data_IF_856549710928
#
_entry.id   IF_856549710928
#
_cell.length_a   1.000
_cell.length_b   1.000
_cell.length_c   1.000
_cell.angle_alpha   90.00
_cell.angle_beta   90.00
_cell.angle_gamma   90.00
#
_symmetry.space_group_name_H-M   'P 1'
#
loop_
_entity.id
_entity.type
_entity.pdbx_description
1 polymer ?
#
# COMPACT_ATOMS: atom_id res chain seq x y z
N UNK A 1 19.11 -13.85 18.28
CA UNK A 1 17.45 -13.74 18.24
C UNK A 1 17.17 -12.85 18.20
N UNK A 2 16.48 -11.98 16.59
CA UNK A 2 15.99 -11.25 16.70
C UNK A 2 15.43 -10.40 18.16
N UNK A 3 15.91 -9.17 17.82
CA UNK A 3 15.03 -8.42 19.12
C UNK A 3 13.38 -7.80 18.68
N UNK A 4 12.50 -8.22 19.69
CA UNK A 4 11.09 -8.04 19.32
C UNK A 4 10.59 -6.95 19.43
N UNK A 5 10.88 -5.57 19.14
CA UNK A 5 10.73 -4.67 18.47
C UNK A 5 10.61 -4.84 17.07
N UNK A 6 11.97 -5.50 16.31
CA UNK A 6 12.15 -5.61 15.27
C UNK A 6 11.45 -6.33 14.19
N UNK A 7 11.18 -7.57 15.23
CA UNK A 7 10.16 -8.56 14.58
C UNK A 7 8.82 -7.91 14.27
N UNK A 8 8.09 -7.25 15.23
CA UNK A 8 6.40 -6.56 15.24
C UNK A 8 7.33 -5.54 13.94
N UNK A 9 8.00 -4.44 13.64
CA UNK A 9 8.21 -3.78 12.96
C UNK A 9 8.22 -4.63 11.13
N UNK A 10 8.89 -6.12 11.61
CA UNK A 10 9.09 -6.04 9.99
C UNK A 10 7.15 -7.03 9.31
N UNK A 11 7.15 -7.64 10.77
CA UNK A 11 5.64 -8.17 10.66
C UNK A 11 4.64 -7.06 10.14
N UNK A 12 4.64 -5.74 10.72
CA UNK A 12 3.80 -4.97 10.35
C UNK A 12 4.14 -4.02 9.29
N UNK A 13 5.25 -4.31 8.54
CA UNK A 13 5.92 -3.00 7.02
C UNK A 13 5.09 -4.54 6.41
N UNK A 14 5.44 -5.57 6.63
CA UNK A 14 5.28 -6.63 5.68
C UNK A 14 3.21 -7.14 5.25
N UNK A 15 2.47 -6.58 6.42
CA UNK A 15 1.34 -6.29 6.44
C UNK A 15 0.67 -4.84 5.48
N UNK A 16 1.66 -3.92 5.91
CA UNK A 16 1.18 -3.06 5.31
C UNK A 16 1.52 -2.83 3.88
N UNK A 17 2.58 -3.15 3.44
CA UNK A 17 2.95 -3.70 2.17
C UNK A 17 2.65 -4.52 1.13
N UNK A 18 2.08 -5.91 1.77
CA UNK A 18 1.35 -6.81 1.63
C UNK A 18 2.78 -7.87 0.46
N UNK A 19 3.58 -7.16 0.98
CA UNK A 19 5.36 -7.75 0.67
C UNK A 19 6.51 -8.33 1.61
N UNK A 20 7.23 -9.49 1.55
CA UNK A 20 7.61 -10.32 2.50
C UNK A 20 9.18 -8.89 2.28
N UNK A 21 9.06 -8.03 2.76
CA UNK A 21 10.73 -7.30 2.93
C UNK A 21 11.60 -8.36 3.74
N UNK A 22 13.06 -8.32 3.32
CA UNK A 22 13.71 -8.89 3.85
C UNK A 22 14.75 -8.00 4.73
N UNK A 23 15.45 -8.76 6.15
CA UNK A 23 15.75 -8.14 6.39
C UNK A 23 17.16 -7.29 6.76
N UNK A 24 17.31 -6.15 6.03
CA UNK A 24 18.20 -5.27 6.20
C UNK A 24 19.28 -4.40 7.23
N UNK A 25 20.40 -4.74 6.83
CA UNK A 25 21.29 -4.08 8.09
C UNK A 25 20.77 -2.52 7.54
N UNK A 26 21.32 -1.95 8.97
CA UNK A 26 21.91 -0.43 8.89
C UNK A 26 20.84 0.96 9.60
N UNK A 27 21.09 2.06 10.06
CA UNK A 27 19.99 2.57 10.87
C UNK A 27 19.28 3.19 9.87
N UNK A 28 19.06 3.36 8.47
CA UNK A 28 18.04 3.60 8.04
C UNK A 28 16.53 2.97 8.12
N UNK A 29 17.29 1.44 8.26
CA UNK A 29 16.24 0.68 8.05
C UNK A 29 16.10 0.44 9.30
N UNK A 30 16.84 0.06 10.17
CA UNK A 30 16.06 0.25 11.38
C UNK A 30 15.21 1.17 12.20
N UNK A 31 15.41 2.97 11.88
CA UNK A 31 14.64 3.47 11.65
C UNK A 31 13.13 3.63 10.97
N UNK A 32 13.24 2.83 9.94
CA UNK A 32 11.79 2.43 9.05
C UNK A 32 11.15 1.17 10.10
N UNK A 33 11.93 -0.12 10.34
CA UNK A 33 11.45 -0.77 10.64
C UNK A 33 10.86 -1.17 11.70
N UNK A 34 12.08 -0.65 12.68
CA UNK A 34 11.64 -0.84 14.47
C UNK A 34 10.91 0.99 14.77
N UNK A 35 11.07 2.13 14.53
CA UNK A 35 10.76 2.80 14.96
C UNK A 35 9.05 2.98 13.94
N UNK A 36 8.73 3.27 12.45
CA UNK A 36 8.15 3.58 11.81
C UNK A 36 6.79 2.44 12.23
N UNK A 37 7.34 1.37 12.01
CA UNK A 37 6.40 0.46 11.66
C UNK A 37 6.12 -0.69 13.39
N UNK A 38 7.56 -0.84 13.87
CA UNK A 38 7.17 -1.61 15.09
C UNK A 38 6.84 -0.38 16.17
N UNK A 39 6.87 0.91 16.17
CA UNK A 39 6.40 2.12 17.31
C UNK A 39 5.38 3.14 16.94
N UNK A 40 5.14 3.29 15.47
CA UNK A 40 4.29 4.51 15.00
C UNK A 40 3.14 3.75 14.29
N UNK A 41 3.31 2.71 13.66
CA UNK A 41 2.10 1.86 13.15
C UNK A 41 1.18 1.10 14.10
N UNK A 42 2.14 0.82 14.81
CA UNK A 42 1.06 -0.44 16.06
C UNK A 42 0.82 0.70 17.35
N UNK A 43 0.71 1.76 17.47
CA UNK A 43 0.13 2.45 18.18
C UNK A 43 -1.96 2.80 18.53
N UNK A 44 -2.25 2.79 19.62
CA UNK A 44 -3.30 2.99 19.95
C UNK A 44 -3.70 3.91 19.44
N UNK A 45 -5.44 4.25 19.15
CA UNK A 45 -5.90 5.24 18.58
C UNK A 45 -6.77 5.81 17.53
N UNK A 46 -6.32 4.45 16.41
CA UNK A 46 -6.71 5.13 15.11
C UNK A 46 -6.62 3.64 14.50
N UNK A 47 -7.41 3.16 13.85
CA UNK A 47 -7.32 1.56 13.24
C UNK A 47 -6.53 1.48 12.19
N UNK A 48 -6.10 0.51 11.49
CA UNK A 48 -5.53 0.38 10.62
C UNK A 48 -6.54 0.88 9.40
N UNK A 49 -7.28 0.41 8.90
CA UNK A 49 -8.54 1.27 8.00
C UNK A 49 -8.22 2.47 8.07
N UNK A 50 -8.17 3.61 9.00
CA UNK A 50 -8.04 5.27 9.53
C UNK A 50 -5.95 5.99 8.78
N UNK A 51 -5.50 5.23 9.49
CA UNK A 51 -3.97 4.97 8.58
C UNK A 51 -3.76 4.72 7.01
N UNK A 52 -4.60 3.75 6.55
CA UNK A 52 -4.60 3.57 5.49
C UNK A 52 -5.07 4.90 4.88
N UNK A 53 -6.49 4.98 4.87
CA UNK A 53 -7.27 6.31 4.39
C UNK A 53 -6.00 7.65 4.29
N UNK A 54 -5.35 7.81 5.26
CA UNK A 54 -4.69 8.97 5.48
C UNK A 54 -3.39 8.85 4.26
N UNK A 55 -2.81 7.69 4.40
CA UNK A 55 -1.69 7.37 3.38
C UNK A 55 -2.21 7.65 2.24
N UNK A 56 -3.27 6.63 1.86
CA UNK A 56 -3.85 6.82 0.17
C UNK A 56 -3.98 8.71 0.03
N UNK A 57 -4.57 8.99 0.87
CA UNK A 57 -4.84 10.68 0.49
C UNK A 57 -3.43 11.47 0.19
N UNK A 58 -2.88 11.25 1.38
CA UNK A 58 -1.29 11.71 0.48
C UNK A 58 -0.66 11.47 -0.27
N UNK A 59 -0.64 10.08 -0.47
CA UNK A 59 -0.15 9.61 -1.60
C UNK A 59 -0.97 10.70 -2.82
N UNK A 60 -1.92 10.83 -2.57
CA UNK A 60 -2.80 11.19 -3.84
C UNK A 60 -2.54 12.50 -4.03
N UNK A 61 -2.28 13.18 -2.83
CA UNK A 61 -2.17 14.65 -3.08
C UNK A 61 -0.78 14.97 -3.35
N UNK A 62 0.46 13.73 -2.99
CA UNK A 62 1.54 14.08 -3.48
C UNK A 62 1.73 13.33 -5.05
N UNK A 63 0.64 12.31 -5.73
CA UNK A 63 0.84 12.41 -6.78
C UNK A 63 1.26 11.00 -7.40
N UNK A 64 2.12 10.39 -6.15
CA UNK A 64 2.85 8.87 -5.69
C UNK A 64 1.72 7.94 -6.53
N UNK A 65 1.66 7.59 -7.90
CA UNK A 65 0.94 6.42 -8.27
C UNK A 65 1.18 5.43 -8.09
N UNK A 66 2.73 4.79 -8.54
CA UNK A 66 2.85 3.83 -8.13
C UNK A 66 2.88 3.04 -6.93
N UNK A 67 3.42 3.92 -5.89
CA UNK A 67 2.83 3.66 -4.57
C UNK A 67 1.34 3.61 -4.02
N UNK A 68 0.12 4.10 -5.17
CA UNK A 68 -0.97 3.83 -4.45
C UNK A 68 -1.48 2.60 -5.31
N UNK A 69 -1.17 2.53 -6.12
CA UNK A 69 -1.19 0.73 -6.59
C UNK A 69 -1.10 -0.34 -5.77
N UNK A 70 0.26 -0.15 -5.59
CA UNK A 70 0.52 -1.21 -4.12
C UNK A 70 -0.20 -0.74 -2.94
N UNK A 71 -0.44 0.50 -2.66
CA UNK A 71 -1.68 0.23 -1.15
C UNK A 71 -2.83 -0.09 -1.45
N UNK A 72 -3.29 0.43 -2.43
CA UNK A 72 -4.96 0.01 -2.53
C UNK A 72 -4.84 -1.48 -2.96
N UNK A 73 -3.72 -2.23 -3.38
CA UNK A 73 -4.06 -3.71 -3.55
C UNK A 73 -3.86 -4.12 -1.68
N UNK A 74 -3.18 -3.85 -1.40
CA UNK A 74 -2.78 -4.36 -0.01
C UNK A 74 -4.13 -3.78 0.92
N UNK A 75 -4.56 -2.80 0.81
CA UNK A 75 -5.90 -2.48 1.69
C UNK A 75 -6.96 -3.43 1.46
N UNK A 76 -6.88 -3.75 0.01
CA UNK A 76 -8.19 -4.70 -0.41
C UNK A 76 -7.63 -5.89 0.09
N UNK A 77 -6.37 -6.51 0.19
CA UNK A 77 -6.10 -7.80 0.69
C UNK A 77 -5.91 -7.93 2.01
N UNK A 78 -6.35 -7.26 3.07
CA UNK A 78 -6.38 -7.07 4.15
C UNK A 78 -7.63 -6.74 4.86
N UNK A 79 -8.61 -6.66 4.04
CA UNK A 79 -9.92 -5.98 3.77
C UNK A 79 -10.50 -5.06 4.69
N UNK A 80 -9.42 -3.85 4.80
CA UNK A 80 -9.30 -2.80 5.10
C UNK A 80 -10.19 -1.58 4.57
N UNK A 81 -10.77 -2.03 3.30
CA UNK A 81 -11.52 -0.81 2.59
C UNK A 81 -12.26 -1.74 1.32
N UNK A 82 -12.93 -1.33 0.79
CA UNK A 82 -13.83 -2.06 -0.11
C UNK A 82 -13.35 -1.65 -1.09
N UNK A 83 -13.59 -2.05 -2.67
CA UNK A 83 -13.71 -1.05 -3.89
C UNK A 83 -14.56 -0.63 -4.35
N UNK A 84 -15.55 -0.03 -3.57
CA UNK A 84 -16.72 0.97 -3.87
C UNK A 84 -16.60 1.93 -2.56
N UNK A 85 -15.69 1.42 -1.35
CA UNK A 85 -15.68 2.95 -0.37
C UNK A 85 -14.08 3.58 -1.05
N UNK A 86 -13.36 3.06 -1.53
CA UNK A 86 -11.93 3.53 -2.45
C UNK A 86 -12.80 4.51 -3.35
N UNK A 87 -13.70 3.70 -4.49
CA UNK A 87 -14.32 4.78 -5.41
C UNK A 87 -14.87 5.81 -4.57
N UNK A 88 -15.53 6.06 -3.87
CA UNK A 88 -16.39 7.14 -2.93
C UNK A 88 -15.14 7.92 -2.71
N UNK A 89 -13.87 7.32 -1.68
CA UNK A 89 -12.42 8.49 -1.52
C UNK A 89 -12.13 9.05 -2.64
N UNK A 90 -12.15 8.33 -3.65
CA UNK A 90 -11.44 8.98 -5.22
C UNK A 90 -12.14 10.18 -6.15
N UNK A 91 -13.57 10.04 -5.47
CA UNK A 91 -14.78 11.05 -6.15
C UNK A 91 -14.45 11.98 -4.88
N UNK A 92 -14.72 11.72 -3.30
CA UNK A 92 -14.19 13.31 -2.58
C UNK A 92 -13.15 13.84 -2.65
N UNK A 93 -12.55 12.86 -2.78
CA UNK A 93 -11.11 13.56 -2.25
C UNK A 93 -10.34 14.27 -3.66
N UNK A 94 -10.91 13.79 -5.11
CA UNK A 94 -10.53 15.04 -6.67
C UNK A 94 -11.45 16.37 -6.03
N UNK A 95 -12.01 16.56 -5.18
CA UNK A 95 -12.38 18.25 -5.20
C UNK A 95 -11.32 18.69 -4.21
N UNK A 96 -10.54 18.24 -3.75
CA UNK A 96 -9.26 18.55 -2.80
C UNK A 96 -8.31 18.92 -3.10
N UNK A 97 -7.61 17.61 -3.95
CA UNK A 97 -6.42 17.93 -4.50
C UNK A 97 -6.58 18.05 -6.20
N UNK A 98 -7.78 18.35 -6.92
CA UNK A 98 -8.06 18.59 -7.92
C UNK A 98 -8.35 17.19 -9.04
N UNK A 99 -8.60 17.81 -10.48
CA UNK A 99 -8.58 16.36 -10.94
C UNK A 99 -7.17 15.92 -11.93
N UNK A 100 -6.54 16.29 -11.74
CA UNK A 100 -4.99 15.80 -12.45
C UNK A 100 -4.27 14.66 -11.31
N UNK A 101 -4.76 14.87 -9.98
CA UNK A 101 -4.22 14.04 -8.93
C UNK A 101 -5.54 12.98 -8.78
N UNK A 102 -6.44 13.24 -8.28
CA UNK A 102 -6.90 12.29 -8.16
C UNK A 102 -7.88 11.22 -9.12
N UNK A 103 -8.27 11.58 -10.02
CA UNK A 103 -7.99 10.75 -11.30
C UNK A 103 -6.83 9.45 -11.83
N UNK A 104 -5.47 10.09 -10.82
CA UNK A 104 -4.73 8.80 -10.85
C UNK A 104 -4.83 7.71 -9.40
N UNK A 105 -5.66 8.55 -8.41
CA UNK A 105 -6.15 7.44 -7.88
C UNK A 105 -6.99 6.64 -8.15
N UNK A 106 -8.09 7.44 -9.13
CA UNK A 106 -9.62 6.23 -9.24
C UNK A 106 -9.00 5.17 -10.14
N UNK A 107 -7.57 5.88 -11.49
CA UNK A 107 -7.29 4.91 -12.57
C UNK A 107 -6.40 3.94 -11.48
N UNK A 108 -5.97 4.12 -10.62
CA UNK A 108 -5.32 2.88 -9.60
C UNK A 108 -5.95 1.78 -9.08
N UNK A 109 -6.92 2.41 -8.53
CA UNK A 109 -8.20 1.59 -7.96
C UNK A 109 -8.76 0.72 -9.39
N UNK A 110 -9.16 1.07 -10.16
CA UNK A 110 -9.95 0.46 -11.72
C UNK A 110 -8.98 -0.83 -11.73
N UNK A 111 -7.48 -0.07 -11.92
CA UNK A 111 -6.36 -1.26 -12.44
C UNK A 111 -6.20 -2.12 -11.52
N UNK A 112 -6.50 -2.40 -10.63
CA UNK A 112 -6.50 -3.40 -9.30
C UNK A 112 -7.65 -3.77 -9.16
N UNK A 113 -8.73 -3.10 -9.48
CA UNK A 113 -10.09 -4.04 -8.97
C UNK A 113 -10.33 -5.00 -10.96
N UNK A 114 -9.84 -4.72 -11.88
CA UNK A 114 -9.48 -5.32 -12.91
C UNK A 114 -8.47 -6.61 -12.77
N UNK A 115 -7.34 -6.40 -12.30
CA UNK A 115 -6.63 -7.75 -12.01
C UNK A 115 -6.75 -8.04 -10.99
N UNK A 116 -7.28 -8.04 -10.10
CA UNK A 116 -8.29 -8.87 -8.96
C UNK A 116 -9.63 -9.65 -9.41
N UNK A 117 -9.94 -9.39 -10.55
CA UNK A 117 -11.84 -9.71 -11.37
C UNK A 117 -11.22 -11.08 -12.33
N UNK A 118 -10.12 -10.56 -13.11
CA UNK A 118 -9.24 -11.62 -13.97
C UNK A 118 -8.76 -12.44 -13.07
N UNK A 119 -7.72 -12.32 -11.74
CA UNK A 119 -7.57 -14.12 -11.43
C UNK A 119 -8.57 -14.34 -10.94
N UNK A 120 -9.57 -13.99 -10.63
CA UNK A 120 -10.86 -14.93 -9.93
C UNK A 120 -11.37 -15.51 -11.57
N UNK A 121 -11.81 -15.07 -12.47
CA UNK A 121 -12.10 -15.77 -13.11
C UNK A 121 -11.30 -17.29 -13.98
N UNK A 122 -9.94 -16.82 -14.28
CA UNK A 122 -8.78 -17.53 -14.02
C UNK A 122 -8.51 -18.94 -12.47
N UNK A 123 -9.63 -18.82 -12.08
CA UNK A 123 -9.40 -19.33 -10.77
C UNK A 123 -8.37 -19.03 -10.16
N UNK A 124 -7.31 -18.13 -10.17
CA UNK A 124 -5.99 -17.66 -9.71
C UNK A 124 -6.30 -16.76 -8.32
N UNK A 125 -5.89 -16.66 -7.16
CA UNK A 125 -5.62 -16.16 -5.70
C UNK A 125 -4.97 -14.47 -7.01
N UNK A 126 -5.48 -13.59 -6.13
CA UNK A 126 -4.89 -12.20 -6.78
C UNK A 126 -3.55 -11.97 -6.27
N UNK A 127 -3.13 -11.77 -7.10
CA UNK A 127 -1.72 -11.55 -6.58
C UNK A 127 -1.07 -10.04 -5.89
N UNK A 128 -0.90 -10.47 -4.57
CA UNK A 128 -1.14 -9.29 -3.62
C UNK A 128 0.82 -8.82 -4.06
N UNK A 129 1.49 -9.61 -4.29
CA UNK A 129 2.53 -9.40 -4.39
C UNK A 129 3.74 -8.48 -5.64
N UNK A 130 2.51 -8.96 -6.93
CA UNK A 130 2.58 -8.61 -8.00
C UNK A 130 2.88 -6.81 -8.27
N UNK A 131 2.40 -6.25 -7.41
CA UNK A 131 1.94 -4.01 -7.61
C UNK A 131 3.68 -4.26 -7.16
N UNK A 132 4.08 -4.57 -6.12
CA UNK A 132 5.13 -4.25 -5.39
C UNK A 132 6.32 -4.63 -6.27
N UNK A 133 6.53 -5.85 -6.75
CA UNK A 133 7.43 -6.29 -7.53
C UNK A 133 7.22 -5.30 -9.07
N UNK A 134 6.70 -4.92 -9.18
CA UNK A 134 6.49 -4.21 -10.95
C UNK A 134 7.06 -3.01 -10.65
N UNK A 135 6.80 -2.35 -9.48
CA UNK A 135 7.13 -0.69 -8.84
C UNK A 135 8.62 -1.12 -8.30
N UNK A 136 9.47 -1.70 -7.71
CA UNK A 136 10.92 -2.19 -7.70
C UNK A 136 11.30 -2.58 -8.97
N UNK A 137 10.87 -3.18 -9.67
CA UNK A 137 11.32 -3.17 -11.66
C UNK A 137 11.23 -2.10 -12.05
N UNK A 138 10.61 -1.06 -11.84
CA UNK A 138 10.61 0.56 -12.63
C UNK A 138 11.58 0.79 -11.75
N UNK A 139 11.79 0.90 -10.56
CA UNK A 139 12.68 1.99 -9.62
C UNK A 139 14.38 1.42 -10.02
N UNK A 140 14.28 0.22 -10.51
CA UNK A 140 15.58 -0.42 -10.55
C UNK A 140 16.34 -0.55 -11.91
N UNK A 141 15.34 0.42 -12.79
CA UNK A 141 15.65 0.53 -14.26
C UNK A 141 15.56 -0.59 -14.92
N UNK A 142 14.32 -1.68 -14.69
CA UNK A 142 14.48 -2.97 -15.09
C UNK A 142 13.44 -2.92 -15.84
N UNK A 143 12.80 -1.84 -16.45
CA UNK A 143 12.03 -2.27 -17.08
C UNK A 143 12.05 -2.61 -18.44
N UNK A 144 11.86 -4.02 -18.91
CA UNK A 144 11.91 -4.04 -19.93
C UNK A 144 11.78 -3.52 -21.36
#
# INVERSE_FOLDING_TARGET
MMDELRRTGLDKMNEVYAWDMPDMPGEFFALTVDHLFGRIWTRPGLSMRDRRMAVIAVLTAQGQSDLLEVQVNAVLHNDELTIDELRELAVFITHYVGFPLGSRLNSAIERVAAKRKQAAENGSLPDTKANVAEVLAKESGKSS
#
